data_IF_461436396494
#
_entry.id   IF_461436396494
#
_cell.length_a   1.000
_cell.length_b   1.000
_cell.length_c   1.000
_cell.angle_alpha   90.00
_cell.angle_beta   90.00
_cell.angle_gamma   90.00
#
_symmetry.space_group_name_H-M   'P 1'
#
loop_
_entity.id
_entity.type
_entity.pdbx_description
1 polymer ?
#
# COMPACT_ATOMS: atom_id res chain seq x y z
N UNK A 1 17.31 13.38 -1.04
CA UNK A 1 17.26 14.36 -0.09
C UNK A 1 16.03 13.94 0.55
N UNK A 2 15.11 14.56 -0.37
CA UNK A 2 13.44 14.75 -0.20
C UNK A 2 12.41 13.71 0.65
N UNK A 3 12.74 12.06 0.08
CA UNK A 3 11.91 10.85 0.62
C UNK A 3 12.97 10.88 2.21
N UNK A 4 13.58 11.30 2.66
CA UNK A 4 14.28 10.69 3.71
C UNK A 4 14.00 11.74 4.42
N UNK A 5 14.01 13.10 4.43
CA UNK A 5 13.36 14.06 5.28
C UNK A 5 12.15 14.01 5.68
N UNK A 6 11.16 13.02 4.63
CA UNK A 6 9.66 12.63 4.55
C UNK A 6 9.46 11.69 5.69
N UNK A 7 9.89 10.93 5.18
CA UNK A 7 9.75 9.78 6.43
C UNK A 7 10.39 10.01 8.08
N UNK A 8 11.44 10.75 8.07
CA UNK A 8 12.06 10.99 9.32
C UNK A 8 11.42 12.18 10.04
N UNK A 9 11.00 12.77 9.87
CA UNK A 9 10.32 14.37 9.99
C UNK A 9 8.78 14.90 10.11
N UNK A 10 8.03 13.51 9.05
CA UNK A 10 6.96 14.32 8.47
C UNK A 10 5.74 13.10 8.60
N UNK A 11 6.35 11.70 8.88
CA UNK A 11 5.16 11.12 9.34
C UNK A 11 5.75 9.88 9.73
N UNK A 12 4.92 9.31 10.45
CA UNK A 12 4.93 8.00 11.47
C UNK A 12 5.27 7.15 10.66
N UNK A 13 6.32 6.09 10.47
CA UNK A 13 6.52 4.65 10.24
C UNK A 13 5.66 4.07 10.50
N UNK A 14 5.22 3.57 11.38
CA UNK A 14 4.14 2.58 11.66
C UNK A 14 2.69 2.99 10.98
N UNK A 15 2.19 4.65 11.33
CA UNK A 15 1.46 5.02 11.01
C UNK A 15 1.06 4.91 9.24
N UNK A 16 2.43 5.03 8.86
CA UNK A 16 1.99 4.99 7.61
C UNK A 16 1.94 4.10 6.89
N UNK A 17 2.36 2.74 7.55
CA UNK A 17 2.41 1.28 7.15
C UNK A 17 1.28 1.18 7.40
N UNK A 18 0.11 0.84 7.97
CA UNK A 18 -0.89 1.12 8.97
C UNK A 18 -2.03 1.31 7.50
N UNK A 19 -1.51 2.54 7.08
CA UNK A 19 -2.28 3.43 5.95
C UNK A 19 -1.96 2.87 4.59
N UNK A 20 -1.17 2.77 4.26
CA UNK A 20 -0.65 1.54 2.94
C UNK A 20 -1.14 0.18 2.79
N UNK A 21 -1.15 -0.23 4.01
CA UNK A 21 -2.09 -1.50 4.11
C UNK A 21 -4.05 -1.90 3.89
N UNK A 22 -4.66 -0.88 4.36
CA UNK A 22 -5.56 -0.34 4.35
C UNK A 22 -5.99 0.31 3.10
N UNK A 23 -5.17 1.01 2.42
CA UNK A 23 -5.25 1.20 1.13
C UNK A 23 -5.03 -0.31 -0.20
N UNK A 24 -4.38 -0.80 0.16
CA UNK A 24 -4.00 -2.31 -0.17
C UNK A 24 -5.10 -3.47 -0.08
N UNK A 25 -5.79 -3.09 1.15
CA UNK A 25 -6.61 -4.34 1.34
C UNK A 25 -8.04 -3.69 0.37
N UNK A 26 -8.40 -2.54 0.36
CA UNK A 26 -9.53 -2.03 0.14
C UNK A 26 -9.36 -1.83 -1.71
N UNK A 27 -8.04 -1.64 -2.09
CA UNK A 27 -7.67 -2.02 -3.39
C UNK A 27 -7.91 -3.92 -3.92
N UNK A 28 -7.56 -4.82 -3.08
CA UNK A 28 -7.52 -6.04 -3.19
C UNK A 28 -9.02 -5.99 -3.52
N UNK A 29 -9.90 -5.85 -2.09
CA UNK A 29 -11.17 -6.46 -2.55
C UNK A 29 -12.50 -5.44 -3.51
N UNK A 30 -11.62 -4.11 -4.69
CA UNK A 30 -12.36 -3.80 -5.61
C UNK A 30 -11.95 -4.49 -6.72
N UNK A 31 -10.61 -5.18 -6.62
CA UNK A 31 -9.95 -5.89 -7.45
C UNK A 31 -10.35 -7.53 -7.57
N UNK A 32 -10.98 -7.85 -6.69
CA UNK A 32 -12.32 -9.32 -6.50
C UNK A 32 -13.75 -9.10 -7.08
N UNK A 33 -13.96 -8.12 -6.92
CA UNK A 33 -15.17 -7.46 -7.79
C UNK A 33 -15.43 -7.79 -9.20
N UNK A 34 -16.24 -8.98 -9.45
CA UNK A 34 -16.44 -9.36 -10.94
C UNK A 34 -16.77 -8.26 -11.99
N UNK A 35 -16.61 -6.49 -11.27
CA UNK A 35 -16.98 -5.72 -12.26
C UNK A 35 -16.24 -5.63 -13.82
N UNK A 36 -17.00 -6.31 -14.79
CA UNK A 36 -16.38 -6.05 -16.44
C UNK A 36 -15.73 -4.68 -16.10
N UNK A 37 -16.09 -3.62 -16.03
CA UNK A 37 -15.70 -2.44 -16.21
C UNK A 37 -13.93 -1.47 -16.11
N UNK A 38 -13.97 -2.46 -14.98
CA UNK A 38 -12.13 -2.55 -14.31
C UNK A 38 -10.70 -2.92 -14.88
N UNK A 39 -11.30 -4.22 -15.72
CA UNK A 39 -10.41 -4.72 -16.04
C UNK A 39 -8.67 -4.39 -17.19
N UNK A 40 -8.86 -3.12 -17.08
CA UNK A 40 -7.79 -2.17 -17.57
C UNK A 40 -6.94 -1.52 -16.35
N UNK A 41 -7.93 -1.20 -15.70
CA UNK A 41 -7.13 -0.57 -14.00
C UNK A 41 -7.06 -1.68 -13.60
N UNK A 42 -7.07 -2.97 -13.17
CA UNK A 42 -7.00 -4.15 -12.33
C UNK A 42 -5.37 -4.23 -12.71
N UNK A 43 -4.78 -4.24 -14.10
CA UNK A 43 -3.60 -4.54 -14.62
C UNK A 43 -2.99 -3.77 -13.63
N UNK A 44 -3.09 -2.21 -13.94
CA UNK A 44 -2.48 -0.77 -13.13
C UNK A 44 -2.09 -1.17 -11.47
N UNK A 45 -3.30 -1.60 -11.48
CA UNK A 45 -3.75 -2.10 -9.63
C UNK A 45 -2.14 -3.17 -9.01
N UNK A 46 -2.43 -3.91 -9.87
CA UNK A 46 -1.79 -5.40 -9.31
C UNK A 46 0.18 -4.73 -9.30
N UNK A 47 0.49 -3.58 -10.28
CA UNK A 47 1.84 -3.18 -10.13
C UNK A 47 2.46 -2.08 -8.75
N UNK A 48 0.92 -1.31 -8.86
CA UNK A 48 0.56 -0.62 -7.85
C UNK A 48 0.42 -1.35 -6.31
N UNK A 49 -0.11 -2.03 -6.23
CA UNK A 49 -0.13 -2.98 -4.96
C UNK A 49 0.89 -3.89 -4.33
N UNK A 50 1.80 -4.49 -5.29
CA UNK A 50 3.08 -4.54 -4.75
C UNK A 50 3.62 -3.60 -4.30
N UNK A 51 4.21 -2.46 -5.11
CA UNK A 51 5.46 -1.17 -4.38
C UNK A 51 4.47 -0.83 -2.82
N UNK A 52 2.94 -0.73 -3.11
CA UNK A 52 2.64 -0.49 -1.86
C UNK A 52 2.45 -1.42 -0.85
N UNK A 53 2.71 -2.62 -0.59
CA UNK A 53 3.25 -3.77 -0.08
C UNK A 53 4.71 -3.76 0.64
N UNK A 54 5.28 -3.71 -0.34
CA UNK A 54 6.99 -3.68 -0.11
C UNK A 54 7.09 -2.16 0.74
N UNK A 55 6.56 -1.43 0.31
CA UNK A 55 6.83 -0.21 1.20
C UNK A 55 6.38 -0.03 2.72
N UNK A 56 5.01 -0.63 3.21
CA UNK A 56 4.14 -1.24 4.22
C UNK A 56 5.54 -2.06 4.65
N UNK A 57 6.10 -2.87 4.34
CA UNK A 57 7.06 -3.97 4.78
C UNK A 57 7.99 -3.09 4.98
N UNK A 58 8.71 -2.26 4.19
CA UNK A 58 10.45 -1.38 4.69
C UNK A 58 9.52 -0.65 5.83
N UNK A 59 8.30 -0.28 5.83
CA UNK A 59 8.12 0.72 6.85
C UNK A 59 7.92 0.47 8.37
N UNK A 60 7.43 -0.90 8.33
CA UNK A 60 7.19 -1.89 9.48
C UNK A 60 7.18 -3.49 9.24
N UNK A 61 8.43 -3.68 9.67
CA UNK A 61 8.92 -5.33 9.15
C UNK A 61 7.86 -6.24 10.85
N UNK A 62 6.94 -6.03 11.41
CA UNK A 62 6.39 -5.93 11.94
C UNK A 62 4.92 -6.02 12.00
N UNK A 63 4.66 -5.31 11.11
CA UNK A 63 3.56 -5.44 10.88
C UNK A 63 2.07 -6.59 10.89
N UNK A 64 2.43 -7.87 10.79
CA UNK A 64 1.74 -8.81 10.10
C UNK A 64 2.03 -9.54 11.78
N UNK A 65 2.67 -9.34 12.44
CA UNK A 65 2.87 -10.08 14.03
C UNK A 65 1.69 -8.78 14.90
N UNK A 66 1.32 -8.23 14.82
CA UNK A 66 0.31 -6.96 15.73
C UNK A 66 -0.64 -7.40 15.43
#
# INVERSE_FOLDING_TARGET
MRLRFFFNHTVEPEQLAKALRQVNFILALETMREDKTLQHEIIKLETSFYWLNELAEILNPYLDVE
#
